data_IF_970334629221
#
_entry.id   IF_970334629221
#
_cell.length_a   1.000
_cell.length_b   1.000
_cell.length_c   1.000
_cell.angle_alpha   90.00
_cell.angle_beta   90.00
_cell.angle_gamma   90.00
#
_symmetry.space_group_name_H-M   'P 1'
#
loop_
_entity.id
_entity.type
_entity.pdbx_description
1 polymer ?
#
# COMPACT_ATOMS: atom_id res chain seq x y z
N UNK A 1 -15.70 -24.40 1.78
CA UNK A 1 -16.15 -24.10 3.76
C UNK A 1 -17.38 -23.08 4.13
N UNK A 2 -18.46 -22.62 3.49
CA UNK A 2 -19.57 -22.21 4.19
C UNK A 2 -20.77 -23.81 4.06
N UNK A 3 -20.21 -24.80 3.13
CA UNK A 3 -20.87 -25.98 3.45
C UNK A 3 -20.74 -26.56 4.97
N UNK A 4 -19.19 -26.09 5.19
CA UNK A 4 -18.71 -27.08 6.63
C UNK A 4 -19.09 -25.76 7.95
N UNK A 5 -19.64 -24.88 7.12
CA UNK A 5 -19.76 -23.26 8.51
C UNK A 5 -18.90 -22.57 9.02
N UNK A 6 -17.38 -22.54 8.18
CA UNK A 6 -16.77 -21.98 8.64
C UNK A 6 -16.89 -20.65 8.06
N UNK A 7 -16.20 -19.73 9.13
CA UNK A 7 -15.52 -18.44 8.62
C UNK A 7 -14.21 -17.85 8.74
N UNK A 8 -14.11 -17.23 7.94
CA UNK A 8 -12.66 -16.42 8.39
C UNK A 8 -12.33 -16.28 10.18
N UNK A 9 -11.11 -16.21 10.08
CA UNK A 9 -10.41 -16.50 11.61
C UNK A 9 -9.96 -14.99 11.54
N UNK A 10 -9.32 -14.27 10.60
CA UNK A 10 -8.90 -13.20 10.01
C UNK A 10 -9.33 -12.62 9.13
N UNK A 11 -8.89 -11.01 9.33
CA UNK A 11 -10.13 -10.01 8.32
C UNK A 11 -9.61 -10.49 6.73
N UNK A 12 -10.83 -10.56 5.72
CA UNK A 12 -10.23 -11.31 4.48
C UNK A 12 -10.95 -10.37 3.79
N UNK A 13 -10.06 -9.71 2.86
CA UNK A 13 -10.26 -8.71 1.88
C UNK A 13 -10.20 -9.04 0.34
N UNK A 14 -11.29 -8.63 -0.24
CA UNK A 14 -11.17 -9.13 -1.72
C UNK A 14 -11.00 -7.66 -2.47
N UNK A 15 -10.15 -7.77 -3.59
CA UNK A 15 -9.93 -6.31 -4.50
C UNK A 15 -10.40 -6.86 -5.72
N UNK A 16 -11.36 -6.76 -6.31
CA UNK A 16 -11.16 -6.54 -8.06
C UNK A 16 -10.39 -5.57 -8.61
N UNK A 17 -9.75 -6.25 -9.65
CA UNK A 17 -8.45 -5.12 -10.04
C UNK A 17 -9.15 -4.09 -11.50
N UNK A 18 -10.46 -4.21 -11.77
CA UNK A 18 -11.07 -3.40 -12.51
C UNK A 18 -12.70 -3.43 -11.98
N UNK A 19 -13.70 -2.72 -13.09
CA UNK A 19 -15.06 -2.65 -12.88
C UNK A 19 -15.51 -4.18 -14.05
N UNK A 20 -14.50 -4.06 -14.81
CA UNK A 20 -15.37 -5.55 -16.06
C UNK A 20 -15.22 -6.20 -15.17
N UNK A 21 -13.80 -6.55 -14.40
CA UNK A 21 -13.75 -7.81 -13.23
C UNK A 21 -14.74 -7.78 -12.58
N UNK A 22 -15.04 -7.00 -11.66
CA UNK A 22 -16.13 -6.70 -10.20
C UNK A 22 -17.42 -7.83 -11.34
N UNK A 23 -18.05 -6.90 -12.22
CA UNK A 23 -19.08 -6.98 -12.63
C UNK A 23 -19.33 -8.29 -13.43
N UNK A 24 -18.26 -8.73 -14.00
CA UNK A 24 -18.70 -10.23 -14.77
C UNK A 24 -18.45 -11.38 -12.74
N UNK A 25 -17.66 -11.19 -11.66
CA UNK A 25 -17.80 -11.74 -11.18
C UNK A 25 -18.78 -12.13 -10.45
N UNK A 26 -19.55 -10.45 -10.36
CA UNK A 26 -21.20 -10.38 -10.04
C UNK A 26 -21.95 -11.05 -9.85
N UNK A 27 -22.18 -11.25 -12.03
CA UNK A 27 -22.74 -11.85 -12.93
C UNK A 27 -22.99 -13.20 -12.26
N UNK A 28 -21.62 -13.56 -12.31
CA UNK A 28 -21.59 -15.19 -11.99
C UNK A 28 -21.53 -15.21 -10.51
N UNK A 29 -21.90 -14.60 -9.72
CA UNK A 29 -22.33 -15.05 -7.85
C UNK A 29 -20.89 -15.43 -7.50
N UNK A 30 -19.62 -14.70 -7.43
CA UNK A 30 -18.37 -14.91 -6.81
C UNK A 30 -18.14 -14.13 -5.79
N UNK A 31 -18.53 -13.37 -6.60
CA UNK A 31 -18.71 -12.04 -5.08
C UNK A 31 -19.13 -12.23 -4.15
N UNK A 32 -20.54 -12.53 -4.26
CA UNK A 32 -21.37 -13.28 -3.33
C UNK A 32 -21.01 -14.55 -2.71
N UNK A 33 -20.30 -15.33 -3.15
CA UNK A 33 -19.99 -16.72 -2.48
C UNK A 33 -18.84 -15.96 -1.90
N UNK A 34 -17.97 -15.13 -2.09
CA UNK A 34 -16.90 -14.64 -0.92
C UNK A 34 -17.56 -13.73 0.64
N UNK A 35 -18.62 -12.97 0.06
CA UNK A 35 -19.27 -12.27 0.89
C UNK A 35 -20.37 -12.95 1.77
N UNK A 36 -20.62 -14.17 1.25
CA UNK A 36 -21.66 -14.91 2.76
C UNK A 36 -20.41 -15.86 2.83
N UNK A 37 -19.39 -15.85 2.88
CA UNK A 37 -18.59 -16.65 3.10
C UNK A 37 -17.60 -16.02 4.41
N UNK A 38 -17.94 -14.50 4.40
CA UNK A 38 -17.39 -13.45 5.32
C UNK A 38 -16.11 -12.68 5.09
N UNK A 39 -16.07 -12.69 3.50
CA UNK A 39 -14.84 -12.01 2.98
C UNK A 39 -15.57 -10.18 3.02
N UNK A 40 -14.37 -9.34 3.00
CA UNK A 40 -15.15 -8.31 2.61
C UNK A 40 -14.62 -7.65 1.14
N UNK A 41 -15.62 -7.22 0.33
CA UNK A 41 -15.18 -7.12 -1.26
C UNK A 41 -14.89 -5.61 -1.08
N UNK A 42 -14.13 -5.15 -1.66
CA UNK A 42 -13.09 -3.34 -1.39
C UNK A 42 -13.58 -2.88 -2.97
N UNK A 43 -13.42 -1.45 -2.74
CA UNK A 43 -13.19 -0.76 -4.22
C UNK A 43 -12.00 -1.68 -5.61
N UNK A 44 -12.53 -0.93 -6.55
CA UNK A 44 -11.91 -1.37 -7.52
C UNK A 44 -10.22 -0.43 -7.25
N UNK A 45 -10.03 -0.78 -6.37
CA UNK A 45 -8.30 0.57 -6.79
C UNK A 45 -7.36 -0.10 -5.43
N UNK A 46 -6.17 0.36 -5.34
CA UNK A 46 -4.71 0.14 -4.74
C UNK A 46 -4.99 -0.43 -3.73
N UNK A 47 -5.74 0.42 -3.02
CA UNK A 47 -6.16 0.11 -1.54
C UNK A 47 -5.01 -0.43 -0.64
N UNK A 48 -5.16 -1.45 0.07
CA UNK A 48 -4.07 -1.97 1.06
C UNK A 48 -2.72 -2.12 0.31
N UNK A 49 -2.82 -2.66 -0.71
CA UNK A 49 -1.55 -2.55 -1.72
C UNK A 49 -0.36 -1.36 -1.44
N UNK A 50 -1.09 -0.03 -1.29
CA UNK A 50 -0.09 1.10 -1.48
C UNK A 50 -0.21 2.01 -0.21
N UNK A 51 -0.99 1.12 0.58
CA UNK A 51 -0.90 1.57 2.33
C UNK A 51 -2.00 2.49 2.25
N UNK A 52 -2.94 2.61 1.22
CA UNK A 52 -4.58 2.79 1.61
C UNK A 52 -5.27 2.50 2.41
N UNK A 53 -5.07 1.93 3.58
CA UNK A 53 -5.89 1.25 4.76
C UNK A 53 -5.97 1.65 6.08
N UNK A 54 -7.11 1.77 6.27
CA UNK A 54 -7.42 1.82 7.85
C UNK A 54 -7.76 0.88 8.30
N UNK A 55 -7.02 0.19 8.55
CA UNK A 55 -6.83 -1.14 9.69
C UNK A 55 -7.98 -0.66 11.18
N UNK A 56 -8.70 -1.40 10.88
CA UNK A 56 -9.80 -1.96 11.91
C UNK A 56 -9.61 -2.84 13.26
N UNK A 57 -8.81 -4.03 12.89
CA UNK A 57 -8.59 -5.25 13.46
C UNK A 57 -7.76 -4.74 14.98
N UNK A 58 -7.50 -3.98 15.42
CA UNK A 58 -7.18 -3.28 16.74
C UNK A 58 -5.79 -3.20 16.69
N UNK A 59 -4.92 -4.03 15.84
CA UNK A 59 -3.64 -4.07 16.35
C UNK A 59 -2.81 -2.11 16.18
N UNK A 60 -2.14 -2.60 17.22
CA UNK A 60 -1.06 -1.10 17.68
C UNK A 60 -0.25 -1.36 16.92
N UNK A 61 0.27 0.71 16.64
CA UNK A 61 1.58 0.52 16.27
C UNK A 61 2.89 0.09 16.69
N UNK A 62 3.82 -0.96 15.81
CA UNK A 62 4.49 -1.14 16.37
C UNK A 62 4.40 -2.52 17.71
N UNK A 63 3.71 -3.21 17.22
CA UNK A 63 2.76 -4.55 17.42
C UNK A 63 3.36 -5.75 16.32
N UNK A 64 3.96 -6.81 16.81
CA UNK A 64 4.29 -7.38 15.84
C UNK A 64 3.25 -8.76 15.46
N UNK A 65 3.19 -8.41 13.90
CA UNK A 65 1.83 -8.96 13.44
C UNK A 65 2.25 -9.45 11.85
N UNK A 66 1.26 -10.60 11.11
CA UNK A 66 1.44 -11.20 10.14
C UNK A 66 0.31 -10.99 9.11
N UNK A 67 0.49 -10.55 8.08
CA UNK A 67 -0.50 -10.53 7.01
C UNK A 67 -0.35 -11.26 5.89
N UNK A 68 -0.80 -11.83 5.21
CA UNK A 68 -0.68 -12.28 3.80
C UNK A 68 -1.54 -12.32 2.49
N UNK A 69 -0.82 -11.62 1.39
CA UNK A 69 -1.49 -10.84 0.41
C UNK A 69 -1.40 -11.58 -0.75
N UNK A 70 -1.83 -11.33 -1.31
CA UNK A 70 -1.86 -11.93 -2.87
C UNK A 70 -1.01 -10.23 -3.83
N UNK A 71 -0.71 -9.45 -3.34
CA UNK A 71 0.14 -8.49 -3.80
C UNK A 71 1.34 -8.75 -4.55
N UNK A 72 2.22 -7.86 -4.61
CA UNK A 72 3.68 -8.02 -5.20
C UNK A 72 4.39 -7.21 -4.58
N UNK A 73 4.83 -7.04 -3.39
CA UNK A 73 5.10 -5.69 -2.53
C UNK A 73 5.29 -6.33 -1.35
N UNK A 74 5.68 -6.05 -0.19
CA UNK A 74 5.65 -6.83 1.33
C UNK A 74 7.00 -5.60 2.04
N UNK A 75 7.42 -4.36 1.68
CA UNK A 75 8.61 -3.75 2.40
C UNK A 75 7.54 -3.46 3.74
N UNK A 76 8.62 -3.16 4.91
CA UNK A 76 8.30 -2.98 5.81
C UNK A 76 7.28 -1.59 6.03
N UNK A 77 6.13 -1.60 6.84
CA UNK A 77 5.29 -0.54 6.92
C UNK A 77 4.18 -0.46 5.45
N UNK A 78 4.76 -1.42 4.43
CA UNK A 78 4.15 -0.85 2.88
C UNK A 78 2.69 -0.51 3.19
N UNK A 79 2.29 -1.65 3.66
CA UNK A 79 0.53 -1.82 3.61
C UNK A 79 -0.21 -1.07 4.84
N UNK A 80 0.28 -0.63 5.98
CA UNK A 80 -0.52 -0.28 7.15
C UNK A 80 0.37 0.86 7.85
N UNK A 81 1.63 1.41 7.17
CA UNK A 81 2.30 1.84 8.40
C UNK A 81 2.81 1.77 9.24
N UNK A 82 2.32 0.22 9.80
CA UNK A 82 3.43 -0.66 10.69
C UNK A 82 5.04 -1.00 10.37
N UNK A 83 5.88 -0.73 10.94
CA UNK A 83 7.08 -1.88 10.28
C UNK A 83 7.34 -3.06 11.10
N UNK A 84 6.48 -3.30 12.17
CA UNK A 84 6.51 -4.15 12.71
C UNK A 84 5.86 -5.62 11.71
N UNK A 85 4.82 -4.84 10.90
CA UNK A 85 3.67 -5.77 10.14
C UNK A 85 4.71 -6.67 9.21
N UNK A 86 4.44 -7.82 9.61
CA UNK A 86 5.22 -9.21 8.73
C UNK A 86 4.39 -9.34 7.76
N UNK A 87 4.29 -8.82 5.71
CA UNK A 87 3.49 -9.11 4.83
C UNK A 87 4.26 -10.74 4.07
N UNK A 88 3.46 -11.18 3.98
CA UNK A 88 4.04 -12.46 3.17
C UNK A 88 3.46 -12.62 2.20
N UNK A 89 3.82 -12.53 0.83
CA UNK A 89 3.50 -12.87 -0.55
C UNK A 89 2.74 -14.27 -0.94
N UNK A 90 1.45 -14.43 -1.21
CA UNK A 90 1.48 -15.83 -1.92
C UNK A 90 0.24 -15.54 -3.09
N UNK A 91 0.01 -16.88 -3.34
CA UNK A 91 -1.21 -17.02 -4.15
C UNK A 91 -2.66 -16.64 -3.46
N UNK A 92 -3.67 -16.36 -3.96
CA UNK A 92 -4.68 -15.93 -3.51
C UNK A 92 -5.82 -17.11 -3.35
N UNK A 93 -5.44 -17.90 -3.53
CA UNK A 93 -5.72 -19.48 -2.64
C UNK A 93 -5.17 -20.02 -1.69
N UNK A 94 -3.87 -19.71 -1.69
CA UNK A 94 -3.34 -19.58 0.23
C UNK A 94 -3.68 -18.80 0.74
N UNK A 95 -3.69 -17.38 0.02
CA UNK A 95 -4.24 -16.41 1.32
C UNK A 95 -5.43 -16.88 2.04
N UNK A 96 -6.67 -17.24 0.54
CA UNK A 96 -7.82 -17.49 1.32
C UNK A 96 -8.03 -18.81 2.48
N UNK A 97 -7.30 -20.09 2.18
CA UNK A 97 -7.08 -20.97 3.09
C UNK A 97 -6.70 -21.05 4.42
N UNK A 98 -5.39 -19.47 4.50
CA UNK A 98 -4.72 -19.31 5.63
C UNK A 98 -5.73 -18.32 6.34
N UNK A 99 -6.54 -17.34 5.93
CA UNK A 99 -7.33 -16.52 6.45
C UNK A 99 -8.54 -17.91 7.76
N UNK A 100 -8.61 -18.76 6.59
CA UNK A 100 -9.53 -19.58 7.22
C UNK A 100 -9.06 -20.27 8.97
N UNK A 101 -7.33 -20.40 8.40
CA UNK A 101 -6.74 -21.29 9.44
C UNK A 101 -6.54 -20.66 10.64
N UNK A 102 -6.49 -18.92 10.64
CA UNK A 102 -5.66 -18.05 11.22
C UNK A 102 -4.69 -18.58 11.91
N UNK A 103 -3.46 -19.36 11.19
CA UNK A 103 -2.70 -19.55 11.37
C UNK A 103 -1.40 -19.85 10.16
N UNK A 104 -0.24 -18.85 10.26
CA UNK A 104 0.84 -18.87 9.15
C UNK A 104 1.71 -19.83 9.06
N UNK A 105 0.93 -21.02 10.31
CA UNK A 105 1.79 -22.41 9.92
C UNK A 105 1.09 -23.59 9.47
N UNK A 106 -0.36 -23.60 8.44
CA UNK A 106 -1.49 -24.55 8.22
C UNK A 106 -0.83 -24.63 6.95
N UNK A 107 -0.96 -25.84 6.60
CA UNK A 107 -0.61 -26.42 5.19
C UNK A 107 -1.95 -26.87 4.46
N UNK A 108 -2.56 -26.40 3.83
CA UNK A 108 -4.02 -26.51 3.17
C UNK A 108 -3.89 -28.11 2.52
N UNK A 109 -2.56 -28.47 1.89
CA UNK A 109 -2.73 -29.93 1.14
C UNK A 109 -2.37 -30.83 1.91
N UNK A 110 -2.48 -30.71 3.48
CA UNK A 110 -2.09 -31.81 4.79
C UNK A 110 -3.04 -31.47 5.83
N UNK A 111 -3.13 -30.60 6.26
CA UNK A 111 -3.87 -30.13 7.54
C UNK A 111 -5.10 -30.48 7.07
N UNK A 112 -5.61 -30.14 8.59
CA UNK A 112 -7.77 -30.47 8.40
C UNK A 112 -8.15 -29.08 9.33
N UNK A 113 -9.14 -29.06 9.37
CA UNK A 113 -9.88 -27.79 10.36
C UNK A 113 -10.88 -28.16 10.87
N UNK A 114 -10.94 -28.00 12.13
CA UNK A 114 -12.42 -28.39 12.75
C UNK A 114 -13.37 -27.52 12.72
N UNK A 115 -14.56 -27.80 11.77
CA UNK A 115 -15.54 -27.30 11.67
C UNK A 115 -16.83 -26.80 12.82
N UNK A 116 -17.70 -26.07 12.67
CA UNK A 116 -18.36 -26.15 14.36
C UNK A 116 -19.27 -26.73 14.54
N UNK A 117 -19.59 -27.76 14.12
CA UNK A 117 -20.52 -29.26 13.76
C UNK A 117 -19.35 -30.29 14.40
N UNK A 118 -18.37 -30.09 14.73
CA UNK A 118 -17.32 -30.84 15.37
C UNK A 118 -16.21 -31.85 14.47
N UNK A 119 -17.30 -31.70 12.86
CA UNK A 119 -16.57 -32.37 11.83
C UNK A 119 -15.15 -32.06 11.10
N UNK A 120 -14.46 -32.98 10.64
CA UNK A 120 -13.44 -32.58 10.15
C UNK A 120 -13.08 -32.05 8.35
N UNK A 121 -13.34 -30.82 8.36
CA UNK A 121 -12.66 -30.40 7.03
C UNK A 121 -11.64 -30.06 6.65
N UNK A 122 -11.07 -30.72 5.54
CA UNK A 122 -9.91 -30.20 4.23
C UNK A 122 -9.74 -29.76 3.37
N UNK A 123 -9.42 -28.72 3.02
CA UNK A 123 -9.25 -28.08 1.64
C UNK A 123 -9.22 -28.95 0.47
N UNK A 124 -9.56 -29.19 -0.35
CA UNK A 124 -9.48 -29.57 -1.21
C UNK A 124 -8.83 -28.49 -2.89
N UNK A 125 -7.97 -28.97 -3.86
CA UNK A 125 -7.17 -28.39 -4.52
C UNK A 125 -8.25 -27.40 -5.44
N UNK A 126 -8.37 -25.65 -6.04
CA UNK A 126 -9.66 -25.39 -6.17
C UNK A 126 -9.32 -25.95 -7.50
N UNK A 127 -10.50 -25.55 -8.36
CA UNK A 127 -10.52 -26.26 -9.53
C UNK A 127 -11.42 -24.90 -10.14
N UNK A 128 -11.40 -24.65 -11.39
CA UNK A 128 -12.13 -23.17 -11.76
C UNK A 128 -11.87 -23.09 -13.43
N UNK A 129 -12.86 -22.08 -13.88
CA UNK A 129 -12.33 -21.81 -15.94
C UNK A 129 -11.41 -20.47 -15.62
N UNK A 130 -10.39 -20.86 -16.61
CA UNK A 130 -9.48 -19.32 -16.74
C UNK A 130 -10.40 -18.00 -17.40
N UNK A 131 -11.30 -18.33 -17.79
CA UNK A 131 -12.35 -16.94 -18.85
C UNK A 131 -13.63 -17.70 -18.65
N UNK A 132 -14.64 -16.61 -18.02
CA UNK A 132 -15.70 -16.69 -17.88
C UNK A 132 -16.33 -16.91 -19.19
N UNK A 133 -17.02 -18.11 -19.64
CA UNK A 133 -18.15 -18.96 -20.70
C UNK A 133 -18.80 -18.25 -21.43
N UNK A 134 -19.06 -17.14 -20.93
CA UNK A 134 -20.50 -15.91 -21.42
C UNK A 134 -19.46 -14.96 -21.51
N UNK A 135 -18.38 -14.75 -21.33
CA UNK A 135 -17.46 -13.42 -21.72
C UNK A 135 -17.63 -12.40 -20.44
N UNK A 136 -16.78 -11.58 -20.72
CA UNK A 136 -17.17 -10.47 -19.94
C UNK A 136 -17.70 -9.36 -19.79
N UNK A 137 -18.35 -8.92 -18.71
CA UNK A 137 -19.48 -7.97 -18.59
C UNK A 137 -18.65 -6.40 -18.79
N UNK A 138 -19.59 -5.33 -19.13
CA UNK A 138 -18.95 -4.23 -19.10
C UNK A 138 -18.95 -3.70 -18.17
N UNK A 139 -19.86 -3.95 -17.20
CA UNK A 139 -19.80 -2.54 -15.75
C UNK A 139 -20.55 -1.60 -16.02
N UNK A 140 -20.52 -1.10 -15.13
CA UNK A 140 -20.94 0.37 -14.61
C UNK A 140 -20.52 1.07 -15.83
N UNK A 141 -21.35 1.62 -17.06
CA UNK A 141 -20.67 2.55 -17.87
C UNK A 141 -20.57 3.81 -17.72
N UNK A 142 -20.94 4.61 -15.96
CA UNK A 142 -20.64 5.71 -15.39
C UNK A 142 -18.91 5.77 -14.80
N UNK A 143 -18.73 4.75 -14.21
CA UNK A 143 -17.29 4.26 -14.39
C UNK A 143 -16.34 4.32 -15.26
N UNK A 144 -16.39 4.22 -16.63
CA UNK A 144 -15.50 3.74 -17.80
C UNK A 144 -14.82 5.64 -17.79
N UNK A 145 -14.24 6.02 -18.58
CA UNK A 145 -13.25 7.20 -19.14
C UNK A 145 -14.17 7.69 -19.68
N UNK A 146 -15.10 8.78 -20.14
CA UNK A 146 -14.99 9.54 -21.45
C UNK A 146 -14.01 10.33 -21.62
N UNK A 147 -14.06 10.17 -23.31
CA UNK A 147 -12.98 10.85 -24.01
C UNK A 147 -13.09 12.35 -23.93
N UNK A 148 -11.83 12.70 -22.95
CA UNK A 148 -12.08 14.12 -23.18
C UNK A 148 -11.95 14.83 -24.42
N UNK A 149 -12.81 15.59 -25.21
CA UNK A 149 -12.02 16.52 -25.92
C UNK A 149 -10.92 17.74 -25.89
N UNK A 150 -9.60 17.53 -26.22
CA UNK A 150 -9.32 18.65 -25.66
C UNK A 150 -9.50 19.74 -26.22
N UNK A 151 -9.33 20.70 -24.93
CA UNK A 151 -9.56 22.24 -25.13
C UNK A 151 -8.33 23.18 -24.79
N UNK A 152 -7.84 23.98 -25.72
CA UNK A 152 -7.17 25.22 -25.17
C UNK A 152 -7.40 25.85 -24.62
N UNK A 153 -8.54 26.51 -24.39
CA UNK A 153 -8.81 27.69 -23.84
C UNK A 153 -9.57 27.20 -22.42
N UNK A 154 -9.64 25.92 -22.36
CA UNK A 154 -9.86 25.65 -20.85
C UNK A 154 -8.36 26.13 -19.79
N UNK A 155 -9.26 26.79 -18.89
CA UNK A 155 -7.94 27.72 -17.79
C UNK A 155 -8.25 26.41 -16.68
N UNK A 156 -6.72 26.01 -16.37
CA UNK A 156 -5.99 25.29 -15.17
C UNK A 156 -6.06 26.08 -14.22
N UNK A 157 -7.05 26.50 -13.17
CA UNK A 157 -7.07 26.95 -12.09
C UNK A 157 -6.51 26.44 -10.95
N UNK A 158 -5.71 26.55 -10.43
CA UNK A 158 -4.64 26.01 -8.65
C UNK A 158 -5.30 27.24 -7.34
N UNK A 159 -5.87 26.80 -6.98
CA UNK A 159 -5.73 27.59 -5.58
C UNK A 159 -4.21 27.99 -4.91
N UNK A 160 -4.02 29.39 -4.66
CA UNK A 160 -2.84 29.71 -4.26
C UNK A 160 -2.77 28.97 -2.25
N UNK A 161 -3.67 28.37 -1.98
CA UNK A 161 -3.57 27.89 -0.70
C UNK A 161 -4.28 26.79 -0.59
N UNK A 162 -3.68 26.38 -1.66
CA UNK A 162 -4.30 24.84 -2.06
C UNK A 162 -2.87 23.88 -1.02
N UNK A 163 -3.68 23.14 -0.14
CA UNK A 163 -2.48 22.07 0.45
C UNK A 163 -2.62 20.99 -0.66
N UNK A 164 -3.06 20.93 -1.62
CA UNK A 164 -3.42 19.42 -2.14
C UNK A 164 -2.14 19.86 -3.74
N UNK A 165 -2.50 20.69 -4.25
CA UNK A 165 -1.93 21.11 -5.18
C UNK A 165 -1.03 22.14 -5.27
N UNK A 166 0.22 22.35 -6.07
CA UNK A 166 0.97 23.61 -6.24
C UNK A 166 1.47 23.40 -7.29
N UNK A 167 1.75 24.91 -8.00
CA UNK A 167 2.27 24.99 -9.20
C UNK A 167 3.65 24.76 -8.95
N UNK A 168 4.31 24.23 -10.21
CA UNK A 168 6.19 23.88 -9.80
C UNK A 168 6.70 25.64 -10.50
N UNK A 169 7.39 25.57 -9.30
CA UNK A 169 8.20 26.53 -9.49
C UNK A 169 9.51 26.17 -10.34
N UNK A 170 10.12 26.15 -11.52
CA UNK A 170 11.54 25.94 -12.44
C UNK A 170 12.52 25.98 -10.94
N UNK A 171 13.01 25.03 -10.64
CA UNK A 171 14.27 25.20 -10.24
C UNK A 171 15.27 26.04 -10.80
N UNK A 172 16.09 26.40 -9.81
CA UNK A 172 17.59 27.06 -10.20
C UNK A 172 18.15 26.29 -11.25
N UNK A 173 19.05 26.94 -12.53
CA UNK A 173 19.93 26.35 -13.16
C UNK A 173 21.00 25.51 -12.48
N UNK A 174 21.59 24.91 -13.20
CA UNK A 174 22.81 24.31 -12.47
C UNK A 174 23.66 25.05 -12.58
N UNK A 175 25.06 25.39 -11.53
CA UNK A 175 25.61 26.65 -11.38
C UNK A 175 27.07 26.36 -12.75
N UNK A 176 27.64 27.60 -12.77
CA UNK A 176 28.81 27.46 -13.89
C UNK A 176 30.11 27.26 -13.10
N UNK A 177 30.46 25.71 -12.91
CA UNK A 177 31.26 25.05 -12.35
C UNK A 177 30.88 23.59 -11.37
N UNK A 178 32.22 23.79 -10.91
CA UNK A 178 32.04 22.45 -10.25
C UNK A 178 30.93 22.37 -8.49
N UNK A 179 30.86 21.55 -8.14
CA UNK A 179 30.30 21.78 -6.86
C UNK A 179 30.92 21.27 -5.86
N UNK A 180 31.53 22.38 -4.70
CA UNK A 180 32.60 22.61 -4.22
C UNK A 180 31.76 22.45 -2.10
N UNK A 181 32.98 21.93 -1.26
CA UNK A 181 31.79 22.45 0.34
C UNK A 181 30.47 21.88 0.21
N UNK A 182 30.39 20.48 -0.48
CA UNK A 182 28.56 19.74 -0.27
C UNK A 182 28.78 19.19 1.25
N UNK A 183 27.89 19.19 1.78
CA UNK A 183 27.83 18.22 3.16
C UNK A 183 26.71 17.20 2.71
N UNK A 184 27.24 15.99 3.77
CA UNK A 184 26.58 14.75 3.42
C UNK A 184 25.61 14.91 4.38
N UNK A 185 23.86 15.01 4.11
CA UNK A 185 23.09 15.09 4.65
C UNK A 185 22.65 13.67 5.36
N UNK A 186 23.11 12.94 4.70
CA UNK A 186 22.54 11.23 5.16
C UNK A 186 23.56 10.43 4.59
N UNK A 187 23.88 9.57 5.36
CA UNK A 187 24.38 8.35 4.90
C UNK A 187 23.66 7.07 5.47
N UNK A 188 22.94 6.62 4.41
CA UNK A 188 21.97 5.60 4.66
C UNK A 188 22.73 4.26 4.53
N UNK A 189 22.02 3.44 5.40
CA UNK A 189 22.72 2.24 5.26
C UNK A 189 21.36 0.77 5.17
N UNK A 190 22.19 -0.52 4.08
CA UNK A 190 21.67 -1.13 3.61
C UNK A 190 20.75 -0.93 2.75
N UNK A 191 19.39 -0.99 2.53
CA UNK A 191 18.34 -1.23 1.31
C UNK A 191 17.74 0.59 1.06
N UNK A 192 17.71 0.82 0.25
CA UNK A 192 17.19 2.49 0.72
C UNK A 192 16.06 2.56 -0.82
N UNK A 193 14.97 1.77 -0.66
CA UNK A 193 13.90 1.87 -1.83
C UNK A 193 12.97 3.40 -1.99
N UNK A 194 12.42 3.16 -3.13
CA UNK A 194 12.02 4.56 -3.23
C UNK A 194 10.73 5.05 -2.01
N UNK A 195 9.56 3.99 -1.52
CA UNK A 195 9.05 3.64 -0.01
C UNK A 195 10.37 4.27 0.70
N UNK A 196 11.68 4.13 1.06
CA UNK A 196 12.09 4.65 1.92
C UNK A 196 12.49 6.41 1.66
N UNK A 197 12.57 6.77 0.55
CA UNK A 197 13.10 8.02 0.06
C UNK A 197 11.71 8.91 0.20
N UNK A 198 10.32 8.52 -0.32
CA UNK A 198 9.63 9.15 -0.30
C UNK A 198 7.90 8.06 -0.41
N UNK A 199 7.86 8.20 1.08
CA UNK A 199 6.64 7.08 1.44
C UNK A 199 5.60 7.66 0.88
N UNK A 200 4.33 5.97 0.35
CA UNK A 200 3.39 5.85 0.02
C UNK A 200 2.22 6.63 1.12
N UNK A 201 1.22 5.94 1.05
CA UNK A 201 -0.12 5.87 2.25
C UNK A 201 -0.63 7.46 2.30
N UNK A 202 -0.61 7.87 3.26
CA UNK A 202 -0.87 9.17 4.22
C UNK A 202 -0.68 10.31 3.15
N UNK A 203 0.70 10.16 2.72
CA UNK A 203 1.56 10.62 1.51
C UNK A 203 0.95 11.40 0.65
N UNK A 204 0.17 10.44 0.09
CA UNK A 204 -0.39 10.53 -1.32
C UNK A 204 -1.60 11.54 -1.40
N UNK A 205 -1.91 12.14 -0.42
CA UNK A 205 -2.64 13.37 -0.64
C UNK A 205 -1.99 14.63 -1.13
N UNK A 206 -0.50 14.46 -0.82
CA UNK A 206 0.54 15.43 -1.56
C UNK A 206 0.94 15.79 -2.42
N UNK A 207 0.81 14.41 -3.25
CA UNK A 207 1.46 14.18 -4.65
C UNK A 207 1.37 15.42 -5.34
N UNK A 208 0.14 16.32 -5.86
CA UNK A 208 0.35 17.54 -6.63
C UNK A 208 1.18 18.54 -6.01
N UNK A 209 1.52 18.46 -4.44
CA UNK A 209 2.28 19.40 -3.80
C UNK A 209 3.57 19.52 -3.21
N UNK A 210 4.12 19.79 -3.78
CA UNK A 210 5.59 19.35 -3.74
C UNK A 210 6.53 19.61 -2.72
N UNK A 211 6.17 21.29 -1.96
CA UNK A 211 6.92 21.19 -0.72
C UNK A 211 6.05 20.46 0.82
N UNK A 212 5.13 20.24 0.18
CA UNK A 212 4.04 19.68 1.45
C UNK A 212 4.54 17.81 0.95
N UNK A 213 5.02 17.06 0.00
CA UNK A 213 5.22 16.34 -0.03
C UNK A 213 6.92 16.12 0.62
N UNK A 214 7.78 16.55 0.63
CA UNK A 214 9.26 17.03 0.57
C UNK A 214 9.34 16.74 1.68
N UNK A 215 8.39 16.75 2.94
CA UNK A 215 8.69 16.41 4.34
C UNK A 215 8.67 15.23 4.61
N UNK A 216 8.47 14.45 3.71
CA UNK A 216 8.65 12.80 3.91
C UNK A 216 9.86 12.67 3.27
N UNK A 217 10.81 13.04 2.79
CA UNK A 217 12.04 12.83 2.09
C UNK A 217 12.76 11.65 2.75
N UNK A 218 13.09 10.33 2.58
CA UNK A 218 14.24 9.80 3.49
C UNK A 218 13.23 9.71 5.04
N UNK A 219 12.58 10.00 5.07
CA UNK A 219 12.05 9.48 6.57
C UNK A 219 11.74 8.24 6.83
N UNK A 220 12.12 7.02 5.68
CA UNK A 220 11.80 5.47 6.27
C UNK A 220 13.71 5.20 6.21
N UNK A 221 14.77 6.12 5.76
CA UNK A 221 16.27 5.68 5.67
C UNK A 221 17.08 5.46 7.28
N UNK A 222 17.74 4.66 6.95
CA UNK A 222 18.57 4.16 8.74
C UNK A 222 19.85 4.85 8.46
N UNK A 223 20.17 5.43 9.54
CA UNK A 223 21.78 6.23 9.84
C UNK A 223 22.79 4.78 9.84
N UNK A 224 23.41 5.06 9.11
CA UNK A 224 24.69 4.26 9.14
C UNK A 224 25.54 4.11 10.33
N UNK A 225 25.91 5.65 11.23
CA UNK A 225 26.10 5.42 12.22
C UNK A 225 25.80 5.33 13.90
N UNK A 226 24.42 5.28 13.13
CA UNK A 226 23.36 5.55 14.70
C UNK A 226 22.84 3.98 14.60
N UNK A 227 22.13 3.29 13.81
CA UNK A 227 21.02 2.82 13.25
C UNK A 227 19.85 3.40 13.03
N UNK A 228 19.82 4.14 13.85
CA UNK A 228 18.55 4.98 13.73
C UNK A 228 17.86 5.54 12.55
N UNK A 229 16.44 5.45 12.63
CA UNK A 229 15.24 5.91 11.22
C UNK A 229 14.75 7.33 11.46
N UNK A 230 14.68 8.04 10.65
CA UNK A 230 14.92 9.16 10.54
C UNK A 230 15.00 10.15 11.80
N UNK A 231 16.35 9.75 11.89
CA UNK A 231 17.20 10.30 13.08
C UNK A 231 18.79 11.20 12.12
N UNK A 232 18.69 12.26 11.90
CA UNK A 232 20.06 12.97 11.52
C UNK A 232 20.93 13.90 12.38
N UNK A 233 21.47 14.59 12.62
CA UNK A 233 22.20 15.42 13.38
C UNK A 233 23.08 16.67 12.92
N UNK A 234 23.27 17.18 13.29
CA UNK A 234 23.48 18.31 12.78
C UNK A 234 25.37 18.39 12.81
N UNK A 235 26.57 19.41 12.97
CA UNK A 235 27.44 19.64 12.94
C UNK A 235 27.44 19.53 14.65
N UNK A 236 26.68 20.49 15.41
CA UNK A 236 26.79 20.59 16.79
C UNK A 236 26.24 19.34 17.85
N UNK A 237 25.88 18.58 17.15
CA UNK A 237 25.27 17.14 17.64
C UNK A 237 23.88 17.49 17.57
N UNK A 238 23.58 18.46 17.29
CA UNK A 238 21.49 18.24 17.26
C UNK A 238 21.28 17.11 16.93
N UNK A 239 19.96 17.35 17.23
CA UNK A 239 18.48 15.73 16.20
C UNK A 239 18.10 16.29 15.65
N UNK A 240 17.39 16.43 14.67
CA UNK A 240 16.60 16.41 14.04
C UNK A 240 15.89 15.41 12.78
N UNK A 241 14.78 15.59 12.59
CA UNK A 241 14.39 14.34 11.60
C UNK A 241 15.01 15.15 10.41
N UNK A 242 15.24 13.62 9.14
CA UNK A 242 16.05 14.41 7.74
C UNK A 242 15.45 14.96 7.08
N UNK A 243 14.35 15.53 6.72
CA UNK A 243 13.52 16.85 6.09
C UNK A 243 14.22 17.98 6.60
N UNK A 244 13.37 17.67 8.03
CA UNK A 244 13.94 19.20 8.86
C UNK A 244 15.27 19.78 9.00
N UNK A 245 16.56 18.67 8.89
CA UNK A 245 17.60 19.32 8.56
C UNK A 245 18.12 19.78 7.54
N UNK A 246 17.41 19.09 6.28
CA UNK A 246 17.56 19.48 4.99
C UNK A 246 17.00 20.74 4.51
N UNK A 247 15.86 21.41 5.36
CA UNK A 247 15.31 22.15 4.89
C UNK A 247 15.81 23.22 5.74
N UNK A 248 16.32 23.10 7.12
CA UNK A 248 16.95 24.21 8.10
C UNK A 248 18.81 24.46 7.30
N UNK A 249 19.29 23.24 6.48
CA UNK A 249 20.71 23.76 5.74
C UNK A 249 20.17 24.39 5.06
N UNK A 250 19.15 24.49 3.76
CA UNK A 250 18.99 25.56 2.87
C UNK A 250 18.18 26.28 3.37
N UNK A 251 17.75 26.74 4.19
CA UNK A 251 17.40 28.12 4.82
C UNK A 251 18.45 28.86 4.99
N UNK A 252 19.66 28.41 5.91
CA UNK A 252 21.52 28.98 6.12
C UNK A 252 21.98 29.69 4.74
N UNK A 253 21.63 28.86 3.77
CA UNK A 253 22.80 28.88 3.02
C UNK A 253 22.20 30.23 1.70
N UNK A 254 20.93 30.59 2.29
CA UNK A 254 20.13 31.88 1.50
C UNK A 254 20.50 32.93 2.65
#
# INVERSE_FOLDING_TARGET
>A
TNAAGLKPKADFFITPGSEQIRATLDRDQTLNTFSEAGGIVLANACGPCIGQWKRTDGVPKGEDNAIFTSYNRNFPGRNDGNRQTMNFLASPELVTALAYSGSTTFNPMTDSLTAPDGSTFKFQPPSGFDLPSAGFEEGNPNFLPTAAVPDASSEVIVSPTSDRLALLEPFAPFPKGDLSGLQVLYKVKGQCTTDTISAAGPWLKYKGHLPNISANTLIGAVNAATGETNVAYDEAGKQYGIPELAEAWKECVN
#
